data_IF_298257549094
#
_entry.id   IF_298257549094
#
_cell.length_a   1.000
_cell.length_b   1.000
_cell.length_c   1.000
_cell.angle_alpha   90.00
_cell.angle_beta   90.00
_cell.angle_gamma   90.00
#
_symmetry.space_group_name_H-M   'P 1'
#
loop_
_entity.id
_entity.type
_entity.pdbx_description
1 polymer ?
#
# COMPACT_ATOMS: atom_id res chain seq x y z
N UNK A 1 -6.33 -24.02 18.98
CA UNK A 1 -8.03 -24.47 18.91
C UNK A 1 -8.38 -23.38 19.34
N UNK A 2 -8.50 -21.88 20.84
CA UNK A 2 -9.15 -21.19 21.02
C UNK A 2 -8.97 -19.73 20.24
N UNK A 3 -7.94 -19.54 19.54
CA UNK A 3 -7.41 -18.36 18.93
C UNK A 3 -8.45 -18.31 17.61
N UNK A 4 -8.18 -19.74 16.74
CA UNK A 4 -8.95 -19.80 15.32
C UNK A 4 -10.82 -19.65 15.63
N UNK A 5 -11.22 -19.67 17.03
CA UNK A 5 -12.93 -19.59 17.15
C UNK A 5 -12.41 -18.11 17.41
N UNK A 6 -11.83 -17.23 18.30
CA UNK A 6 -12.34 -15.78 18.30
C UNK A 6 -11.66 -15.08 16.86
N UNK A 7 -10.72 -15.85 15.94
CA UNK A 7 -10.73 -14.91 14.73
C UNK A 7 -12.00 -15.36 14.69
N UNK A 8 -12.71 -16.46 14.09
CA UNK A 8 -14.09 -16.59 13.35
C UNK A 8 -15.41 -15.94 14.26
N UNK A 9 -15.42 -15.60 15.30
CA UNK A 9 -16.24 -14.64 16.08
C UNK A 9 -15.80 -13.24 15.92
N UNK A 10 -15.00 -12.95 16.11
CA UNK A 10 -14.55 -11.82 15.19
C UNK A 10 -15.04 -11.29 13.99
N UNK A 11 -14.35 -11.95 13.17
CA UNK A 11 -15.04 -12.13 11.36
C UNK A 11 -16.52 -12.06 11.58
N UNK A 12 -17.07 -13.23 12.14
CA UNK A 12 -18.44 -13.04 11.97
C UNK A 12 -19.29 -12.17 12.95
N UNK A 13 -19.08 -11.33 13.75
CA UNK A 13 -19.68 -10.29 13.98
C UNK A 13 -19.31 -9.02 13.44
N UNK A 14 -18.06 -9.19 12.72
CA UNK A 14 -18.13 -7.85 11.35
C UNK A 14 -18.59 -7.98 10.61
N UNK A 15 -19.22 -9.37 9.65
CA UNK A 15 -19.81 -9.85 8.96
C UNK A 15 -21.27 -9.59 9.21
N UNK A 16 -22.32 -10.20 10.16
CA UNK A 16 -23.35 -10.94 10.62
C UNK A 16 -24.27 -9.59 11.51
N UNK A 17 -22.97 -8.97 12.11
CA UNK A 17 -23.85 -7.38 13.00
C UNK A 17 -24.84 -6.80 12.81
N UNK A 18 -25.99 -6.91 12.66
CA UNK A 18 -27.49 -5.82 12.31
C UNK A 18 -26.67 -4.58 12.31
N UNK A 19 -27.08 -3.57 11.42
CA UNK A 19 -26.56 -2.22 10.80
C UNK A 19 -27.88 -1.55 11.93
N UNK A 20 -27.08 -0.96 13.17
CA UNK A 20 -28.07 -0.04 13.94
C UNK A 20 -28.24 1.29 13.62
N UNK A 21 -29.40 2.05 13.16
CA UNK A 21 -29.78 3.45 12.58
C UNK A 21 -29.28 4.08 14.09
N UNK A 22 -27.85 4.67 14.26
CA UNK A 22 -28.26 5.51 15.33
C UNK A 22 -28.00 7.40 14.50
N UNK A 23 -28.89 7.69 14.92
CA UNK A 23 -29.22 9.11 14.65
C UNK A 23 -28.69 10.10 15.88
N UNK A 24 -28.86 11.21 16.26
CA UNK A 24 -28.33 12.14 17.24
C UNK A 24 -26.93 12.86 16.50
N UNK A 25 -26.80 13.64 15.98
CA UNK A 25 -26.86 14.98 16.54
C UNK A 25 -25.83 15.22 17.95
N UNK A 26 -25.33 16.66 17.09
CA UNK A 26 -24.31 17.60 17.58
C UNK A 26 -24.76 17.94 19.26
N UNK A 27 -23.30 18.31 19.57
CA UNK A 27 -23.34 19.28 20.80
C UNK A 27 -21.68 19.84 21.21
N UNK A 28 -21.69 21.23 21.60
CA UNK A 28 -20.14 21.45 21.27
C UNK A 28 -19.43 21.96 22.74
N UNK A 29 -18.41 21.81 22.84
CA UNK A 29 -17.90 22.84 23.70
C UNK A 29 -16.32 22.17 23.60
N UNK A 30 -14.58 22.97 23.04
CA UNK A 30 -14.48 24.46 23.79
C UNK A 30 -13.74 24.85 24.61
N UNK A 31 -12.42 24.86 24.56
CA UNK A 31 -11.28 25.47 26.11
C UNK A 31 -10.86 24.74 26.43
N UNK A 32 -9.34 24.86 26.84
CA UNK A 32 -8.58 25.66 26.66
C UNK A 32 -6.99 25.43 26.94
N UNK A 33 -5.78 26.15 26.91
CA UNK A 33 -4.06 25.59 26.95
C UNK A 33 -3.96 25.64 28.42
N UNK A 34 -2.72 25.02 28.58
CA UNK A 34 -2.04 25.46 29.23
C UNK A 34 -0.35 25.00 29.08
N UNK A 35 0.11 25.61 28.71
CA UNK A 35 1.77 25.61 29.02
C UNK A 35 2.36 26.24 30.39
N UNK A 36 3.51 25.88 30.80
CA UNK A 36 4.29 26.50 31.10
C UNK A 36 6.33 26.21 30.82
N UNK A 37 7.00 27.42 29.88
CA UNK A 37 8.45 27.52 30.17
C UNK A 37 9.37 26.75 30.75
N UNK A 38 10.48 27.06 29.92
CA UNK A 38 12.04 26.86 30.48
C UNK A 38 12.80 26.44 31.52
N UNK A 39 13.57 26.01 30.98
CA UNK A 39 14.57 26.26 32.19
C UNK A 39 15.89 25.89 31.07
N UNK A 40 17.19 26.88 31.33
CA UNK A 40 18.29 27.25 30.30
C UNK A 40 19.53 25.81 31.05
N UNK A 41 20.49 25.65 30.32
CA UNK A 41 21.71 26.15 30.77
C UNK A 41 22.59 25.76 29.65
N UNK A 42 23.90 26.23 29.34
CA UNK A 42 24.82 26.41 28.74
C UNK A 42 26.00 25.17 28.62
N UNK A 43 26.61 24.84 27.97
CA UNK A 43 27.82 23.33 28.02
C UNK A 43 28.41 24.06 26.80
N UNK A 44 29.78 25.34 26.77
CA UNK A 44 30.72 24.91 25.82
C UNK A 44 32.10 24.37 25.97
N UNK A 45 32.68 23.81 24.59
CA UNK A 45 34.30 23.35 24.65
C UNK A 45 33.56 22.74 23.13
N UNK A 46 34.96 22.86 22.27
CA UNK A 46 35.95 23.65 22.52
C UNK A 46 37.44 22.45 23.38
N UNK A 47 38.19 22.37 22.79
CA UNK A 47 38.91 22.12 20.99
C UNK A 47 39.41 20.87 20.69
N UNK A 48 39.72 20.55 19.65
CA UNK A 48 41.22 20.13 19.20
C UNK A 48 41.36 19.83 17.55
N UNK A 49 42.02 20.76 17.04
CA UNK A 49 42.38 20.19 15.50
C UNK A 49 43.85 18.96 15.15
N UNK A 50 44.06 18.66 14.54
CA UNK A 50 45.11 18.03 13.91
C UNK A 50 44.98 18.15 12.53
N UNK A 51 45.92 18.44 12.29
CA UNK A 51 46.70 18.33 10.05
C UNK A 51 47.51 17.12 9.99
N UNK A 52 48.14 17.72 8.48
CA UNK A 52 48.56 16.57 7.74
C UNK A 52 47.90 15.78 7.02
N UNK A 53 48.16 15.04 5.78
CA UNK A 53 49.20 16.12 4.44
C UNK A 53 48.38 15.14 3.28
N UNK A 54 49.01 15.75 2.02
CA UNK A 54 48.92 15.34 0.74
C UNK A 54 49.21 14.40 0.08
N UNK A 55 48.93 13.16 -0.64
CA UNK A 55 49.69 13.19 -1.97
C UNK A 55 48.34 13.00 -2.76
N UNK A 56 49.10 13.23 -4.34
CA UNK A 56 48.10 12.71 -5.31
C UNK A 56 49.76 12.26 -6.32
N UNK A 57 49.49 11.11 -7.37
CA UNK A 57 49.34 11.84 -8.86
C UNK A 57 48.07 11.22 -9.93
N UNK A 58 47.37 12.26 -10.55
CA UNK A 58 47.81 12.48 -11.85
C UNK A 58 48.12 11.09 -12.79
N UNK A 59 46.51 11.02 -13.73
CA UNK A 59 46.79 10.51 -14.90
C UNK A 59 45.72 10.97 -15.82
N UNK A 60 45.74 10.52 -17.22
CA UNK A 60 45.63 11.18 -17.82
C UNK A 60 44.87 10.54 -19.27
N UNK A 61 43.92 10.60 -20.64
CA UNK A 61 43.28 11.38 -20.44
C UNK A 61 41.63 10.93 -20.41
N UNK A 62 40.43 11.34 -21.41
CA UNK A 62 40.02 12.03 -22.52
C UNK A 62 38.70 12.41 -22.19
N UNK A 63 38.01 13.89 -23.17
CA UNK A 63 37.29 14.08 -23.48
C UNK A 63 35.90 13.89 -24.20
N UNK A 64 34.43 13.57 -24.11
CA UNK A 64 33.75 13.76 -25.27
C UNK A 64 32.32 14.50 -25.08
N UNK A 65 32.27 15.75 -24.61
CA UNK A 65 31.28 16.83 -25.27
C UNK A 65 30.18 16.44 -26.12
N UNK A 66 29.01 16.58 -26.67
CA UNK A 66 27.25 17.43 -25.92
C UNK A 66 26.34 16.95 -26.10
N UNK A 67 25.37 17.69 -25.79
CA UNK A 67 25.06 18.33 -25.22
C UNK A 67 23.59 18.30 -24.25
N UNK A 68 23.58 19.58 -23.32
CA UNK A 68 22.14 19.51 -22.35
C UNK A 68 20.97 20.41 -22.74
N UNK A 69 19.73 19.50 -22.94
CA UNK A 69 18.51 20.45 -22.87
C UNK A 69 17.40 19.68 -22.10
N UNK A 70 16.82 20.23 -20.96
CA UNK A 70 16.81 21.51 -20.85
C UNK A 70 15.88 21.69 -19.64
N UNK A 71 16.00 22.92 -18.58
CA UNK A 71 15.12 22.99 -17.16
C UNK A 71 13.76 23.52 -17.12
N UNK A 72 12.59 23.56 -17.24
CA UNK A 72 11.45 24.99 -16.19
C UNK A 72 10.60 23.86 -15.64
N UNK A 73 11.14 23.39 -14.72
CA UNK A 73 9.96 24.93 -13.45
C UNK A 73 8.44 24.60 -13.12
N UNK A 74 8.19 25.07 -11.81
CA UNK A 74 6.60 24.99 -11.13
C UNK A 74 5.60 26.05 -11.12
N UNK A 75 4.54 25.24 -11.78
CA UNK A 75 3.37 26.05 -11.58
C UNK A 75 2.50 25.35 -11.31
N UNK A 76 1.34 25.85 -10.10
CA UNK A 76 0.45 25.46 -9.41
C UNK A 76 -0.23 25.07 -9.63
N UNK A 77 -1.40 23.93 -8.21
CA UNK A 77 -2.53 23.46 -8.38
C UNK A 77 -3.80 24.35 -9.19
N UNK A 78 -4.52 23.46 -10.20
CA UNK A 78 -5.96 24.18 -10.66
C UNK A 78 -6.91 22.67 -9.77
N UNK A 79 -7.21 22.24 -9.68
CA UNK A 79 -8.48 21.40 -9.08
C UNK A 79 -9.50 20.89 -10.37
N UNK A 80 -9.26 20.22 -11.07
CA UNK A 80 -10.19 19.34 -12.19
C UNK A 80 -10.53 18.02 -11.82
N UNK A 81 -11.02 18.11 -10.62
CA UNK A 81 -11.22 16.33 -10.40
C UNK A 81 -13.30 16.60 -10.34
N UNK A 82 -13.12 16.85 -11.35
CA UNK A 82 -14.98 15.90 -12.11
C UNK A 82 -15.02 15.10 -13.26
N UNK A 83 -14.07 15.21 -14.34
CA UNK A 83 -13.87 15.05 -15.67
C UNK A 83 -13.25 13.76 -15.82
N UNK A 84 -13.39 12.64 -15.53
CA UNK A 84 -12.30 11.45 -15.76
C UNK A 84 -13.64 10.50 -17.12
N UNK A 85 -14.16 10.91 -17.60
CA UNK A 85 -15.00 9.97 -18.49
C UNK A 85 -14.79 10.35 -20.33
N UNK A 86 -14.13 9.15 -20.21
CA UNK A 86 -13.70 8.78 -21.84
C UNK A 86 -13.90 10.13 -22.56
N UNK A 87 -11.92 10.14 -23.34
CA UNK A 87 -11.88 10.28 -24.61
C UNK A 87 -10.19 9.97 -24.38
N UNK A 88 -10.04 9.26 -25.80
CA UNK A 88 -8.70 9.11 -25.70
C UNK A 88 -7.73 8.14 -24.89
N UNK A 89 -8.64 6.42 -24.93
CA UNK A 89 -7.75 5.71 -24.64
C UNK A 89 -7.36 4.75 -25.43
N UNK A 90 -5.72 4.60 -25.51
CA UNK A 90 -5.13 3.72 -26.46
C UNK A 90 -5.13 2.20 -26.00
N UNK A 91 -6.29 1.74 -27.33
CA UNK A 91 -6.19 0.09 -26.78
C UNK A 91 -5.19 -0.80 -26.25
N UNK A 92 -4.19 -0.09 -26.19
CA UNK A 92 -2.82 -0.82 -25.09
C UNK A 92 -2.89 -0.47 -23.64
N UNK A 93 -2.70 1.02 -23.15
CA UNK A 93 -2.76 1.38 -21.95
C UNK A 93 -4.56 1.25 -21.39
N UNK A 94 -5.58 0.87 -22.21
CA UNK A 94 -6.62 0.13 -21.58
C UNK A 94 -6.94 -1.03 -20.87
N UNK A 95 -5.89 -2.00 -21.55
CA UNK A 95 -6.01 -3.41 -20.92
C UNK A 95 -4.71 -3.19 -19.86
N UNK A 96 -3.53 -2.51 -20.01
CA UNK A 96 -2.88 -1.80 -18.66
C UNK A 96 -3.36 -1.74 -17.38
N UNK A 97 -4.65 -0.42 -17.87
CA UNK A 97 -5.37 -0.14 -16.92
C UNK A 97 -5.91 -0.84 -15.96
N UNK A 98 -7.10 -1.74 -16.87
CA UNK A 98 -7.89 -2.60 -16.52
C UNK A 98 -6.73 -4.08 -15.34
N UNK A 99 -5.96 -4.11 -15.58
CA UNK A 99 -4.81 -5.09 -15.09
C UNK A 99 -4.50 -4.63 -13.47
N UNK A 100 -4.16 -3.29 -13.85
CA UNK A 100 -3.41 -2.47 -12.88
C UNK A 100 -4.76 -1.92 -11.57
N UNK A 101 -5.60 -1.34 -12.67
CA UNK A 101 -6.73 -1.43 -11.35
C UNK A 101 -7.16 -2.72 -10.59
N UNK A 102 -7.30 -3.65 -11.14
CA UNK A 102 -7.59 -4.82 -10.35
C UNK A 102 -6.91 -5.46 -9.10
N UNK A 103 -5.50 -4.75 -9.76
CA UNK A 103 -4.42 -5.46 -8.53
C UNK A 103 -4.70 -4.43 -7.63
N UNK A 104 -4.60 -3.01 -7.86
CA UNK A 104 -5.05 -2.16 -6.73
C UNK A 104 -6.55 -2.53 -6.01
N UNK A 105 -7.61 -3.05 -6.47
CA UNK A 105 -9.15 -3.38 -5.97
C UNK A 105 -8.77 -4.52 -5.24
N UNK A 106 -7.65 -5.15 -5.55
CA UNK A 106 -7.54 -7.51 -4.90
C UNK A 106 -6.85 -6.70 -3.63
N UNK A 107 -5.91 -5.26 -4.21
CA UNK A 107 -5.16 -5.30 -2.28
C UNK A 107 -6.03 -4.21 -1.44
N UNK A 108 -6.79 -3.62 -2.12
CA UNK A 108 -8.11 -2.96 -0.89
C UNK A 108 -8.75 -3.73 -0.21
N UNK A 109 -9.41 -4.90 -0.99
CA UNK A 109 -9.86 -5.59 -0.32
C UNK A 109 -9.49 -6.38 0.86
N UNK A 110 -8.11 -6.98 0.35
CA UNK A 110 -7.57 -7.85 1.03
C UNK A 110 -7.22 -6.74 2.45
N UNK A 111 -6.63 -5.92 2.32
CA UNK A 111 -6.48 -4.65 3.52
C UNK A 111 -7.64 -4.93 4.16
N UNK A 112 -8.88 -4.83 3.91
CA UNK A 112 -9.90 -4.68 4.81
C UNK A 112 -10.55 -5.97 5.16
N UNK A 113 -10.24 -7.29 4.34
CA UNK A 113 -10.38 -8.18 5.06
C UNK A 113 -9.46 -8.83 6.21
N UNK A 114 -8.65 -8.82 6.36
CA UNK A 114 -7.44 -8.72 7.53
C UNK A 114 -7.48 -7.74 8.40
N UNK A 115 -8.09 -6.22 8.50
CA UNK A 115 -8.46 -5.16 8.99
C UNK A 115 -9.27 -5.81 9.65
N UNK A 116 -10.78 -6.78 9.15
CA UNK A 116 -10.85 -7.51 10.44
C UNK A 116 -10.25 -8.58 11.66
N UNK A 117 -9.16 -8.29 11.47
CA UNK A 117 -8.39 -9.50 12.81
C UNK A 117 -7.18 -8.82 12.88
N UNK A 118 -6.31 -7.71 12.05
CA UNK A 118 -5.23 -7.03 12.38
C UNK A 118 -5.54 -5.34 12.45
N UNK A 119 -4.88 -5.25 13.28
CA UNK A 119 -4.28 -3.55 12.82
C UNK A 119 -3.43 -3.66 11.84
N UNK A 120 -3.40 -2.89 11.06
CA UNK A 120 -2.67 -2.83 9.23
C UNK A 120 -2.06 -1.05 9.05
N UNK A 121 -0.36 -1.17 9.27
CA UNK A 121 -0.14 0.06 8.74
C UNK A 121 0.30 0.47 6.96
N UNK A 122 0.12 1.06 6.63
CA UNK A 122 0.35 1.59 5.06
C UNK A 122 0.84 3.17 4.69
N UNK A 123 1.95 3.06 3.70
CA UNK A 123 2.01 4.33 3.61
C UNK A 123 1.72 5.28 2.49
N UNK A 124 1.71 6.55 2.58
CA UNK A 124 1.44 7.09 1.09
C UNK A 124 1.92 6.50 -0.12
N UNK A 125 0.87 6.61 -1.10
CA UNK A 125 1.22 5.87 -2.46
C UNK A 125 2.43 6.60 -3.43
N UNK A 126 4.15 6.29 -2.96
CA UNK A 126 5.03 7.05 -3.51
C UNK A 126 4.54 8.19 -4.82
N UNK A 127 4.45 7.29 -5.88
CA UNK A 127 3.64 7.84 -7.34
C UNK A 127 1.88 7.96 -7.02
N UNK A 128 1.33 9.06 -7.10
CA UNK A 128 -0.31 9.12 -8.14
C UNK A 128 -0.19 8.95 -9.60
N UNK A 129 -1.03 8.23 -9.94
CA UNK A 129 -0.98 8.04 -11.48
C UNK A 129 -2.39 8.72 -11.76
N UNK A 130 -2.44 9.70 -12.62
CA UNK A 130 -3.47 9.99 -13.34
C UNK A 130 -4.31 8.78 -14.13
N UNK A 131 -3.90 7.99 -14.18
CA UNK A 131 -4.66 7.24 -15.00
C UNK A 131 -5.14 5.28 -14.28
N UNK A 132 -4.19 5.08 -13.33
CA UNK A 132 -4.58 3.67 -11.93
C UNK A 132 -5.13 3.79 -10.93
N UNK A 133 -5.69 3.37 -10.41
CA UNK A 133 -5.60 3.29 -9.12
C UNK A 133 -4.20 3.43 -8.11
N UNK A 134 -4.25 3.83 -7.05
CA UNK A 134 -3.15 3.97 -6.14
C UNK A 134 -3.09 2.90 -5.52
N UNK A 135 -1.61 1.69 -5.73
CA UNK A 135 -1.40 1.06 -4.31
C UNK A 135 -0.81 1.46 -3.61
N UNK A 136 -0.61 0.96 -1.96
CA UNK A 136 -0.70 1.10 -1.06
C UNK A 136 0.83 0.57 -1.02
N UNK A 137 1.74 0.77 -0.38
CA UNK A 137 2.83 -0.28 0.63
C UNK A 137 2.37 -0.53 1.83
N UNK A 138 1.56 -2.00 2.22
CA UNK A 138 1.69 -2.44 3.54
C UNK A 138 2.94 -2.59 4.54
N UNK A 139 2.86 -1.78 5.36
CA UNK A 139 4.62 -1.45 6.00
C UNK A 139 4.49 -2.99 7.00
N UNK A 140 3.13 -3.05 8.50
CA UNK A 140 3.53 -3.57 8.93
C UNK A 140 1.79 -4.28 8.88
N UNK A 141 1.55 -5.51 9.63
CA UNK A 141 0.46 -6.31 10.20
C UNK A 141 0.62 -6.78 11.47
N UNK A 142 -0.53 -6.45 12.97
CA UNK A 142 -0.36 -6.51 14.24
C UNK A 142 -1.50 -7.34 14.62
N UNK A 143 -1.37 -8.02 15.90
CA UNK A 143 -2.04 -8.40 16.47
C UNK A 143 -2.08 -7.59 18.19
N UNK A 144 -2.18 -7.98 19.41
CA UNK A 144 -1.76 -7.47 20.59
C UNK A 144 -0.24 -8.82 21.01
N UNK A 145 -0.26 -9.69 20.51
CA UNK A 145 0.72 -10.15 20.70
C UNK A 145 1.78 -10.55 19.65
N UNK A 146 1.56 -10.33 18.13
CA UNK A 146 2.94 -10.21 17.29
C UNK A 146 2.71 -9.17 16.58
N UNK A 147 3.80 -9.05 15.44
CA UNK A 147 4.02 -7.89 14.95
C UNK A 147 4.13 -8.29 13.28
N UNK A 148 4.71 -8.06 12.38
CA UNK A 148 4.98 -8.81 11.08
C UNK A 148 4.88 -7.62 10.02
N UNK A 149 6.57 -7.05 10.21
CA UNK A 149 6.99 -6.40 9.66
C UNK A 149 6.97 -6.16 7.85
N UNK A 150 5.75 -6.26 7.15
CA UNK A 150 5.75 -6.70 5.82
C UNK A 150 6.36 -6.09 4.98
N UNK A 151 7.28 -4.64 5.13
CA UNK A 151 8.14 -3.46 4.60
C UNK A 151 9.34 -4.26 4.63
N UNK A 152 10.08 -5.33 5.34
CA UNK A 152 10.88 -6.15 5.40
C UNK A 152 11.15 -7.37 4.86
N UNK A 153 10.12 -8.08 5.05
CA UNK A 153 9.85 -9.29 4.27
C UNK A 153 9.83 -8.77 2.63
N UNK A 154 8.88 -7.27 2.48
CA UNK A 154 9.34 -7.26 0.93
C UNK A 154 10.28 -6.44 0.68
N UNK A 155 11.23 -6.08 0.99
CA UNK A 155 12.85 -5.64 0.72
C UNK A 155 13.29 -6.58 0.41
N UNK A 156 13.50 -7.62 0.97
CA UNK A 156 14.56 -8.74 1.04
C UNK A 156 14.18 -9.63 -0.05
N UNK A 157 12.55 -10.00 -0.60
CA UNK A 157 12.23 -10.53 -1.48
C UNK A 157 12.30 -9.75 -2.61
N UNK A 158 12.32 -8.44 -2.39
CA UNK A 158 12.56 -7.83 -3.76
C UNK A 158 13.81 -7.74 -3.93
N UNK A 159 14.69 -8.04 -3.55
CA UNK A 159 16.25 -8.08 -3.38
C UNK A 159 16.91 -9.41 -4.00
N UNK A 160 16.11 -10.54 -3.82
CA UNK A 160 16.61 -11.80 -3.88
C UNK A 160 16.11 -12.09 -5.73
N UNK A 161 14.56 -11.50 -5.92
CA UNK A 161 13.84 -11.28 -6.94
C UNK A 161 15.20 -10.22 -8.28
N UNK A 162 15.81 -9.55 -7.57
CA UNK A 162 16.86 -8.73 -8.61
C UNK A 162 17.93 -9.65 -8.88
N UNK A 163 18.51 -10.01 -8.00
CA UNK A 163 19.71 -10.52 -7.69
C UNK A 163 19.56 -12.36 -9.01
N UNK A 164 18.45 -12.86 -8.59
CA UNK A 164 17.78 -14.34 -9.34
C UNK A 164 17.91 -13.25 -11.22
N UNK A 165 17.78 -12.00 -11.22
CA UNK A 165 17.04 -11.58 -12.74
C UNK A 165 18.54 -11.37 -13.37
N UNK A 166 19.69 -10.79 -12.31
CA UNK A 166 20.81 -10.60 -13.20
C UNK A 166 21.76 -11.83 -13.17
N UNK A 167 21.64 -12.96 -12.47
CA UNK A 167 22.13 -14.27 -12.16
C UNK A 167 21.83 -15.33 -13.69
N UNK A 168 20.46 -14.61 -14.05
CA UNK A 168 19.77 -15.11 -15.33
C UNK A 168 20.06 -13.74 -16.70
N UNK A 169 21.20 -13.41 -16.42
CA UNK A 169 21.47 -12.25 -17.61
C UNK A 169 20.82 -11.55 -17.65
N UNK A 170 20.19 -10.68 -16.91
CA UNK A 170 19.15 -9.35 -16.94
C UNK A 170 20.31 -8.14 -17.24
N UNK A 171 20.16 -7.43 -17.38
CA UNK A 171 21.13 -6.18 -17.07
C UNK A 171 20.84 -5.33 -16.03
N UNK A 172 20.80 -4.52 -15.39
CA UNK A 172 20.72 -3.77 -13.90
C UNK A 172 20.06 -3.04 -14.09
N UNK A 173 19.59 -2.19 -15.08
CA UNK A 173 18.39 -0.84 -15.66
C UNK A 173 17.30 -1.87 -16.00
N UNK A 174 17.60 -3.21 -15.98
CA UNK A 174 16.36 -3.84 -16.44
C UNK A 174 15.60 -4.72 -15.38
N UNK A 175 16.83 -5.25 -14.45
CA UNK A 175 16.58 -5.92 -12.84
C UNK A 175 15.53 -5.15 -12.04
N UNK A 176 16.19 -3.78 -12.29
CA UNK A 176 15.87 -2.52 -11.11
C UNK A 176 14.11 -1.77 -11.67
N UNK A 177 13.90 -2.13 -12.97
CA UNK A 177 12.95 -2.06 -13.63
C UNK A 177 11.45 -2.96 -13.48
N UNK A 178 12.36 -4.27 -13.45
CA UNK A 178 11.41 -5.03 -12.89
C UNK A 178 10.39 -5.12 -11.31
N UNK A 179 11.71 -4.52 -10.60
CA UNK A 179 11.44 -4.53 -9.18
C UNK A 179 9.91 -3.66 -8.72
N UNK A 180 9.79 -3.19 -9.12
CA UNK A 180 8.33 -2.16 -9.79
C UNK A 180 7.02 -2.84 -9.95
N UNK A 181 7.54 -3.86 -10.69
CA UNK A 181 6.42 -5.20 -11.28
C UNK A 181 6.25 -6.19 -10.08
N UNK A 182 7.31 -6.29 -9.71
CA UNK A 182 7.35 -7.60 -8.45
C UNK A 182 6.75 -7.19 -7.25
N UNK A 183 6.99 -5.90 -6.82
CA UNK A 183 6.59 -5.19 -5.36
C UNK A 183 5.12 -5.34 -5.44
N UNK A 184 4.43 -5.27 -6.81
CA UNK A 184 3.07 -5.39 -6.82
C UNK A 184 2.41 -6.78 -6.77
N UNK A 185 3.06 -8.06 -7.43
CA UNK A 185 3.06 -9.17 -7.10
C UNK A 185 3.03 -9.89 -5.73
N UNK A 186 4.13 -9.31 -5.40
CA UNK A 186 4.90 -10.20 -4.25
C UNK A 186 3.95 -9.26 -2.87
N UNK A 187 3.50 -8.30 -2.84
CA UNK A 187 2.55 -8.07 -1.65
C UNK A 187 1.38 -8.34 -1.97
N UNK A 188 0.78 -8.82 -2.96
CA UNK A 188 -0.63 -9.55 -3.55
C UNK A 188 -0.22 -10.66 -2.83
N UNK A 189 0.71 -11.55 -3.10
CA UNK A 189 0.83 -12.70 -2.73
C UNK A 189 0.99 -12.88 -1.42
N UNK A 190 1.71 -11.85 -0.08
CA UNK A 190 1.74 -12.11 0.98
C UNK A 190 0.37 -11.84 1.07
N UNK A 191 -0.32 -10.81 1.12
CA UNK A 191 -1.19 -10.65 1.71
C UNK A 191 -2.42 -11.81 1.63
N UNK A 192 -2.27 -12.29 0.46
CA UNK A 192 -3.26 -13.47 -0.35
C UNK A 192 -2.73 -14.70 0.78
N UNK A 193 -1.53 -14.82 0.86
CA UNK A 193 -1.10 -16.10 2.24
C UNK A 193 -1.81 -15.52 3.77
N UNK A 194 -1.11 -14.67 3.65
CA UNK A 194 -1.98 -14.11 5.26
C UNK A 194 -3.62 -14.31 5.81
N UNK A 195 -4.32 -13.98 4.54
CA UNK A 195 -5.74 -14.53 4.30
C UNK A 195 -6.03 -15.57 4.16
N UNK A 196 -5.42 -17.39 3.73
CA UNK A 196 -5.40 -18.33 4.23
C UNK A 196 -4.90 -18.61 5.23
N UNK A 197 -4.35 -18.42 5.77
CA UNK A 197 -4.10 -18.29 7.41
C UNK A 197 -4.45 -18.61 8.36
N UNK A 198 -5.33 -17.31 8.00
CA UNK A 198 -6.62 -16.60 9.15
C UNK A 198 -7.71 -17.56 8.29
N UNK A 199 -8.27 -18.55 7.83
CA UNK A 199 -9.19 -19.42 7.19
C UNK A 199 -10.03 -19.23 5.95
N UNK A 200 -9.80 -17.71 5.03
CA UNK A 200 -10.16 -17.39 3.85
C UNK A 200 -9.96 -18.08 2.55
N UNK A 201 -10.51 -18.97 1.84
CA UNK A 201 -10.27 -19.87 0.63
C UNK A 201 -10.08 -18.70 -0.73
N UNK A 202 -8.98 -18.52 -1.44
CA UNK A 202 -9.12 -17.67 -2.03
C UNK A 202 -8.74 -18.75 -3.91
N UNK A 203 -9.92 -18.89 -4.56
CA UNK A 203 -9.79 -19.33 -5.91
C UNK A 203 -9.22 -18.24 -6.99
N UNK A 204 -7.92 -19.17 -7.07
CA UNK A 204 -7.14 -18.06 -8.01
C UNK A 204 -6.66 -18.41 -9.60
N UNK A 205 -7.01 -17.47 -10.06
CA UNK A 205 -5.65 -17.96 -11.56
C UNK A 205 -4.49 -17.04 -11.61
N UNK A 206 -3.48 -18.19 -11.46
CA UNK A 206 -1.91 -18.06 -11.57
C UNK A 206 -1.76 -18.10 -13.26
N UNK A 207 -0.61 -17.22 -13.32
CA UNK A 207 -0.41 -16.57 -14.71
C UNK A 207 1.23 -16.79 -14.94
N UNK A 208 1.91 -17.33 -15.65
CA UNK A 208 3.24 -17.39 -15.68
C UNK A 208 3.82 -16.14 -16.32
N UNK A 209 4.10 -14.89 -16.26
CA UNK A 209 4.50 -13.87 -17.41
C UNK A 209 5.70 -14.44 -17.92
N UNK A 210 5.98 -13.34 -18.86
CA UNK A 210 6.73 -13.54 -19.75
C UNK A 210 8.25 -12.69 -18.65
N UNK A 211 9.19 -14.37 -18.88
CA UNK A 211 10.45 -14.32 -18.05
C UNK A 211 10.15 -14.65 -16.15
N UNK A 212 9.74 -16.04 -16.29
CA UNK A 212 9.59 -16.53 -14.62
C UNK A 212 8.80 -15.92 -13.53
N UNK A 213 8.53 -14.36 -13.78
CA UNK A 213 7.23 -14.21 -12.51
C UNK A 213 6.25 -14.75 -12.79
N UNK A 214 5.81 -15.23 -11.69
CA UNK A 214 4.24 -15.74 -11.86
C UNK A 214 3.19 -15.01 -10.90
N UNK A 215 2.33 -14.19 -11.50
CA UNK A 215 1.31 -13.94 -10.84
C UNK A 215 -0.03 -14.94 -10.25
N UNK A 216 -0.17 -14.80 -9.65
CA UNK A 216 -1.67 -15.09 -8.63
C UNK A 216 -2.42 -13.71 -9.14
N UNK A 217 -3.61 -14.29 -9.07
CA UNK A 217 -4.93 -12.76 -9.64
C UNK A 217 -5.88 -14.27 -8.87
N UNK A 218 -6.39 -13.41 -7.69
CA UNK A 218 -7.99 -13.90 -6.78
C UNK A 218 -8.65 -13.79 -8.02
N UNK A 219 -10.36 -14.35 -8.00
CA UNK A 219 -11.26 -14.65 -8.80
C UNK A 219 -12.70 -14.44 -7.80
N UNK A 220 -12.10 -15.33 -6.96
CA UNK A 220 -13.30 -15.63 -5.52
C UNK A 220 -12.75 -15.85 -4.56
N UNK A 221 -12.93 -15.16 -3.74
CA UNK A 221 -12.45 -15.47 -1.89
C UNK A 221 -13.78 -16.02 -1.32
N UNK A 222 -13.58 -16.74 -0.34
CA UNK A 222 -14.54 -17.21 0.23
C UNK A 222 -14.61 -17.62 1.96
N UNK A 223 -15.09 -16.93 2.78
CA UNK A 223 -15.64 -17.58 4.36
C UNK A 223 -16.43 -17.95 5.38
N UNK A 224 -16.67 -18.89 5.41
CA UNK A 224 -17.51 -19.52 5.84
C UNK A 224 -18.43 -19.77 4.95
N UNK A 225 -20.07 -19.03 4.96
CA UNK A 225 -21.06 -18.93 4.19
C UNK A 225 -20.95 -17.52 3.19
N UNK A 226 -19.94 -16.63 3.15
CA UNK A 226 -19.61 -15.67 2.30
C UNK A 226 -18.90 -15.63 1.11
N UNK A 227 -19.26 -15.29 0.14
CA UNK A 227 -18.65 -14.96 -1.23
C UNK A 227 -18.29 -13.86 -2.05
N UNK A 228 -16.85 -13.80 -1.89
CA UNK A 228 -16.52 -12.55 -2.63
C UNK A 228 -16.18 -12.35 -4.10
N UNK A 229 -17.17 -12.36 -4.90
CA UNK A 229 -16.98 -12.40 -6.39
C UNK A 229 -16.19 -11.63 -7.29
N UNK A 230 -16.06 -11.57 -8.39
CA UNK A 230 -14.83 -11.00 -9.30
C UNK A 230 -15.48 -9.37 -9.26
N UNK A 231 -16.95 -9.46 -9.30
CA UNK A 231 -17.82 -8.44 -9.51
C UNK A 231 -17.57 -7.42 -7.91
N UNK A 232 -17.60 -8.02 -6.90
CA UNK A 232 -17.66 -7.63 -5.23
C UNK A 232 -16.04 -7.30 -5.06
N UNK A 233 -14.98 -7.42 -5.79
CA UNK A 233 -13.66 -7.08 -5.63
C UNK A 233 -13.66 -6.09 -6.81
N UNK A 234 -14.05 -5.96 -7.21
CA UNK A 234 -13.82 -4.74 -8.35
C UNK A 234 -14.44 -2.99 -7.76
N UNK A 235 -16.00 -4.04 -7.32
CA UNK A 235 -17.04 -2.55 -6.68
C UNK A 235 -16.61 -2.61 -5.15
N UNK A 236 -15.75 -3.60 -4.43
CA UNK A 236 -15.95 -3.01 -2.86
C UNK A 236 -13.78 -2.42 -2.63
N UNK A 237 -13.46 -3.08 -3.76
CA UNK A 237 -11.84 -2.59 -3.99
C UNK A 237 -11.68 -1.53 -4.30
N UNK A 238 -12.60 -0.69 -5.12
CA UNK A 238 -12.58 0.86 -5.34
C UNK A 238 -13.11 1.70 -4.58
N UNK A 239 -14.41 1.41 -3.76
CA UNK A 239 -14.51 2.27 -2.57
C UNK A 239 -13.60 1.94 -1.80
N UNK A 240 -12.99 0.89 -1.14
CA UNK A 240 -11.55 1.05 0.16
C UNK A 240 -10.89 1.78 -0.90
N UNK A 241 -10.12 1.60 -1.79
CA UNK A 241 -9.21 2.35 -2.15
C UNK A 241 -9.73 3.94 -2.00
N UNK A 242 -10.92 4.46 -2.04
CA UNK A 242 -11.28 5.84 -2.34
C UNK A 242 -10.99 6.39 -0.61
N UNK A 243 -11.70 5.41 0.31
CA UNK A 243 -11.31 5.39 1.44
C UNK A 243 -10.61 5.65 2.39
N UNK A 244 -9.28 4.85 1.81
CA UNK A 244 -8.02 4.78 2.31
C UNK A 244 -7.53 6.19 1.88
N UNK A 245 -7.40 6.49 0.36
CA UNK A 245 -6.73 7.80 0.03
C UNK A 245 -7.50 8.74 0.66
N UNK A 246 -8.17 9.15 0.98
CA UNK A 246 -9.15 9.94 1.93
C UNK A 246 -8.44 10.59 3.12
N UNK A 247 -8.63 8.85 3.69
CA UNK A 247 -7.55 8.97 5.32
C UNK A 247 -6.25 9.98 5.11
N UNK A 248 -5.50 8.82 4.27
CA UNK A 248 -4.10 9.14 3.86
C UNK A 248 -3.86 11.06 2.63
N UNK A 249 -5.50 11.25 2.98
CA UNK A 249 -4.92 12.95 2.64
C UNK A 249 -5.00 13.61 3.53
N UNK A 250 -5.84 13.15 4.39
CA UNK A 250 -6.25 14.13 6.03
C UNK A 250 -4.86 14.08 7.18
N UNK A 251 -3.85 13.29 6.83
CA UNK A 251 -2.62 12.84 7.58
C UNK A 251 -1.01 13.56 6.89
N UNK A 252 0.04 14.07 7.66
CA UNK A 252 1.12 14.42 7.01
C UNK A 252 1.78 13.54 5.86
N UNK A 253 2.21 13.65 4.50
CA UNK A 253 3.04 13.61 4.31
C UNK A 253 4.15 12.13 4.54
N UNK A 254 4.37 12.53 5.90
CA UNK A 254 5.58 12.33 6.74
C UNK A 254 5.01 10.92 7.71
N UNK A 255 3.88 10.83 7.63
CA UNK A 255 3.04 9.85 8.57
C UNK A 255 2.13 8.77 8.14
N UNK A 256 2.68 7.16 8.36
CA UNK A 256 1.54 6.08 7.76
C UNK A 256 0.60 6.22 8.66
N UNK A 257 -0.54 5.72 7.75
CA UNK A 257 -2.08 5.78 8.62
C UNK A 257 -2.15 4.07 8.82
N UNK A 258 -2.56 3.99 9.81
CA UNK A 258 -2.99 3.12 10.48
C UNK A 258 -4.68 2.57 11.01
N UNK A 259 -4.61 1.17 9.90
CA UNK A 259 -5.92 1.17 9.99
C UNK A 259 -6.40 -0.17 10.91
N UNK A 260 -7.27 0.17 12.34
CA UNK A 260 -7.67 -0.64 13.29
C UNK A 260 -8.20 -1.55 13.34
N UNK A 261 -8.41 -2.77 14.21
CA UNK A 261 -8.69 -3.86 13.93
C UNK A 261 -9.87 -3.80 14.20
N UNK A 262 -11.02 -3.94 12.96
CA UNK A 262 -12.36 -3.74 13.33
C UNK A 262 -12.86 -2.40 13.17
N UNK A 263 -12.36 -1.98 12.36
CA UNK A 263 -12.42 -0.46 11.28
C UNK A 263 -13.92 -0.75 11.05
N UNK A 264 -14.52 0.10 11.84
CA UNK A 264 -16.25 0.02 11.16
C UNK A 264 -16.74 0.85 10.36
N UNK A 265 -16.25 1.87 9.08
CA UNK A 265 -16.21 2.41 7.96
C UNK A 265 -16.05 1.21 7.15
N UNK A 266 -14.67 0.85 7.03
CA UNK A 266 -14.16 -0.93 6.15
C UNK A 266 -15.17 -1.70 6.25
N UNK A 267 -15.63 -2.26 7.39
CA UNK A 267 -16.60 -2.99 7.68
C UNK A 267 -17.62 -2.84 6.95
N UNK A 268 -18.22 -1.95 6.92
CA UNK A 268 -19.82 -1.41 6.59
C UNK A 268 -19.70 -1.51 4.96
N UNK A 269 -18.39 -0.95 4.43
CA UNK A 269 -18.41 -1.12 2.92
C UNK A 269 -18.51 -2.89 2.66
N UNK A 270 -17.58 -3.68 3.40
CA UNK A 270 -17.62 -5.18 3.37
C UNK A 270 -19.20 -5.49 3.29
N UNK A 271 -20.22 -5.44 3.68
CA UNK A 271 -21.37 -5.74 4.47
C UNK A 271 -22.07 -5.22 3.19
N UNK A 272 -22.07 -4.49 3.06
CA UNK A 272 -23.45 -3.80 1.89
C UNK A 272 -23.20 -4.21 0.32
N UNK A 273 -22.49 -5.26 0.24
CA UNK A 273 -22.23 -6.31 -1.08
C UNK A 273 -22.63 -7.45 -0.80
N UNK A 274 -23.13 -8.30 0.50
CA UNK A 274 -22.78 -9.40 0.62
C UNK A 274 -24.03 -10.12 0.56
N UNK A 275 -24.94 -9.26 0.57
CA UNK A 275 -26.88 -9.62 0.62
C UNK A 275 -27.11 -10.06 -0.53
N UNK A 276 -26.91 -11.90 -1.08
CA UNK A 276 -27.57 -11.93 -2.19
C UNK A 276 -27.38 -13.97 -1.91
N UNK A 277 -28.49 -13.87 -1.41
CA UNK A 277 -29.73 -15.55 -0.80
C UNK A 277 -29.51 -15.99 -2.45
#
# INVERSE_FOLDING_TARGET
MTEAKEVNIQIMNVIDAPTEQQNLSENNAVTTNHQPENVMLLGENQVEEHQMEAAQPEEQHHEEEHPLEGHHEEEEDKLDLLTSGSLFDDPKTAGFRKTRNYQTEQQSVFIALLSMVYTIVIDHPRKRSKITLPFFNVIRISTEKEVVEIKEIMSTKLQQLHDEDIAHGCSEKTATRRQEVYRVSEQLHILMNLLRDVGFEIESKKTTGNKGNQKETARKIKYNNFTFDKEFIEERGNLINELLIKRLESIPKSSDLSIECGDSEIANILKMGSLKN
#
